data_IF_515115169025
#
_entry.id   IF_515115169025
#
_cell.length_a   1.000
_cell.length_b   1.000
_cell.length_c   1.000
_cell.angle_alpha   90.00
_cell.angle_beta   90.00
_cell.angle_gamma   90.00
#
_symmetry.space_group_name_H-M   'P 1'
#
loop_
_entity.id
_entity.type
_entity.pdbx_description
1 polymer ?
#
# COMPACT_ATOMS: atom_id res chain seq x y z
N UNK A 1 61.86 2.05 55.17
CA UNK A 1 61.18 1.26 55.38
C UNK A 1 60.69 0.63 53.77
N UNK A 2 61.01 -0.30 54.04
CA UNK A 2 61.26 -1.06 52.60
C UNK A 2 59.95 -1.74 51.40
N UNK A 3 59.33 -0.63 50.68
CA UNK A 3 58.48 -1.44 49.98
C UNK A 3 58.30 -2.84 49.49
N UNK A 4 57.38 -3.27 49.56
CA UNK A 4 57.68 -4.88 49.27
C UNK A 4 57.62 -5.23 47.75
N UNK A 5 58.25 -5.97 46.32
CA UNK A 5 58.05 -5.90 45.09
C UNK A 5 57.36 -6.52 44.88
N UNK A 6 56.04 -7.16 45.66
CA UNK A 6 55.03 -7.79 45.01
C UNK A 6 53.93 -6.65 44.99
N UNK A 7 53.76 -5.27 45.27
CA UNK A 7 52.71 -4.45 45.31
C UNK A 7 52.74 -3.68 43.42
N UNK A 8 53.84 -3.99 42.60
CA UNK A 8 54.21 -3.40 41.23
C UNK A 8 53.43 -4.62 40.45
N UNK A 9 53.13 -5.84 40.88
CA UNK A 9 53.05 -6.72 39.68
C UNK A 9 51.58 -7.18 39.62
N UNK A 10 51.07 -6.67 40.70
CA UNK A 10 49.26 -6.96 40.95
C UNK A 10 48.83 -5.79 40.26
N UNK A 11 49.39 -4.46 39.97
CA UNK A 11 48.76 -3.09 39.18
C UNK A 11 49.03 -3.26 37.82
N UNK A 12 49.92 -4.53 37.64
CA UNK A 12 50.11 -4.26 35.91
C UNK A 12 49.58 -4.91 35.58
N UNK A 13 48.65 -6.56 35.83
CA UNK A 13 47.87 -7.09 35.34
C UNK A 13 46.94 -6.73 35.74
N UNK A 14 46.20 -5.79 36.72
CA UNK A 14 44.81 -4.74 36.70
C UNK A 14 44.61 -4.14 35.59
N UNK A 15 45.40 -3.37 35.02
CA UNK A 15 45.13 -2.89 33.88
C UNK A 15 45.55 -3.73 32.52
N UNK A 16 45.87 -4.56 32.44
CA UNK A 16 46.00 -5.20 31.37
C UNK A 16 44.81 -6.37 31.19
N UNK A 17 43.71 -6.24 32.33
CA UNK A 17 42.73 -7.17 32.29
C UNK A 17 41.15 -5.83 31.56
N UNK A 18 41.78 -4.41 31.89
CA UNK A 18 40.89 -3.64 31.85
C UNK A 18 40.57 -3.12 30.72
N UNK A 19 42.06 -3.10 29.64
CA UNK A 19 41.70 -2.90 28.22
C UNK A 19 41.47 -4.08 27.17
N UNK A 20 41.00 -5.32 27.51
CA UNK A 20 40.61 -6.36 26.88
C UNK A 20 39.05 -7.00 26.82
N UNK A 21 38.44 -5.96 27.51
CA UNK A 21 36.78 -5.81 27.98
C UNK A 21 36.13 -5.03 26.80
N UNK A 22 36.81 -3.70 26.30
CA UNK A 22 36.54 -3.24 25.74
C UNK A 22 36.17 -2.70 24.64
N UNK A 23 36.00 -3.77 23.20
CA UNK A 23 35.92 -3.19 21.78
C UNK A 23 35.56 -4.57 21.43
N UNK A 24 34.06 -5.49 21.87
CA UNK A 24 32.93 -5.70 21.34
C UNK A 24 31.91 -5.15 21.12
N UNK A 25 32.23 -3.57 20.52
CA UNK A 25 31.02 -3.16 20.06
C UNK A 25 30.73 -3.70 18.53
N UNK A 26 30.13 -5.33 18.94
CA UNK A 26 29.47 -5.84 17.91
C UNK A 26 28.29 -4.97 17.41
N UNK A 27 28.62 -4.00 16.55
CA UNK A 27 27.18 -3.29 15.99
C UNK A 27 26.56 -4.40 15.99
N UNK A 28 25.44 -4.93 16.69
CA UNK A 28 24.71 -5.50 16.17
C UNK A 28 23.47 -5.17 15.44
N UNK A 29 23.75 -5.08 14.04
CA UNK A 29 22.96 -4.21 13.12
C UNK A 29 21.70 -5.17 12.35
N UNK A 30 21.16 -4.17 13.75
CA UNK A 30 19.38 -4.08 13.85
C UNK A 30 18.62 -4.08 13.06
N UNK A 31 17.68 -4.92 12.61
CA UNK A 31 16.39 -4.66 11.52
C UNK A 31 15.69 -3.72 12.51
N UNK A 32 15.46 -2.91 11.95
CA UNK A 32 13.93 -1.66 11.92
C UNK A 32 12.86 -2.27 11.49
N UNK A 33 12.51 -3.35 10.91
CA UNK A 33 11.58 -4.10 9.98
C UNK A 33 11.58 -5.42 9.11
N UNK A 34 11.04 -5.72 8.47
CA UNK A 34 10.67 -6.52 7.71
C UNK A 34 10.03 -5.70 6.11
N UNK A 35 10.42 -5.88 5.27
CA UNK A 35 9.42 -5.65 3.50
C UNK A 35 9.49 -6.49 3.11
N UNK A 36 8.42 -6.59 2.37
CA UNK A 36 7.93 -7.62 1.41
C UNK A 36 7.08 -7.31 0.21
N UNK A 37 7.73 -7.87 -0.67
CA UNK A 37 7.23 -7.04 -1.87
C UNK A 37 6.52 -8.25 -2.85
N UNK A 38 4.94 -8.01 -3.34
CA UNK A 38 4.59 -9.26 -4.15
C UNK A 38 5.50 -9.31 -5.33
N UNK A 39 4.98 -10.52 -6.45
CA UNK A 39 5.45 -10.68 -7.43
C UNK A 39 4.60 -11.36 -8.52
N UNK A 40 4.03 -10.83 -9.74
CA UNK A 40 3.04 -11.97 -10.22
C UNK A 40 3.99 -12.58 -11.17
N UNK A 41 4.86 -12.30 -12.09
CA UNK A 41 5.69 -13.34 -13.16
C UNK A 41 5.91 -14.93 -12.19
N UNK A 42 5.88 -14.85 -10.91
CA UNK A 42 6.36 -16.08 -10.26
C UNK A 42 5.60 -16.64 -9.63
N UNK A 43 4.11 -15.67 -8.97
CA UNK A 43 3.50 -15.78 -7.56
C UNK A 43 4.13 -15.86 -6.52
N UNK A 44 5.33 -14.98 -6.24
CA UNK A 44 5.85 -14.91 -5.46
C UNK A 44 5.83 -13.83 -4.34
N UNK A 45 6.55 -14.20 -3.01
CA UNK A 45 6.45 -12.43 -2.20
C UNK A 45 8.17 -12.74 -2.10
N UNK A 46 8.82 -11.44 -2.34
CA UNK A 46 10.69 -11.27 -1.79
C UNK A 46 9.80 -11.17 -0.05
N UNK A 47 10.71 -11.72 0.58
CA UNK A 47 10.85 -10.89 2.05
C UNK A 47 12.62 -10.73 2.13
N UNK A 48 12.74 -9.56 2.68
CA UNK A 48 13.92 -8.82 3.22
C UNK A 48 14.12 -8.14 4.37
N UNK A 49 14.78 -8.07 4.97
CA UNK A 49 15.43 -7.39 6.20
C UNK A 49 15.66 -6.00 5.96
N UNK A 50 15.07 -4.59 6.64
CA UNK A 50 15.98 -3.37 6.82
C UNK A 50 17.33 -3.17 7.34
N UNK A 51 18.05 -2.98 7.27
CA UNK A 51 19.44 -2.21 7.66
C UNK A 51 19.21 -0.82 8.61
N UNK A 52 18.87 -1.21 9.89
CA UNK A 52 19.14 -0.07 10.29
C UNK A 52 19.73 1.33 10.16
N UNK A 53 20.95 1.30 9.72
CA UNK A 53 22.16 2.18 9.68
C UNK A 53 22.26 2.80 7.94
N UNK A 54 21.92 1.37 7.48
CA UNK A 54 22.00 2.40 5.88
C UNK A 54 21.14 2.28 4.61
N UNK A 55 19.89 1.14 5.55
CA UNK A 55 18.38 0.98 4.50
C UNK A 55 18.60 0.09 3.47
N UNK A 56 19.51 -0.77 3.77
CA UNK A 56 20.01 -1.82 3.21
C UNK A 56 18.83 -3.20 3.11
N UNK A 57 18.77 -3.52 1.97
CA UNK A 57 17.80 -4.82 1.78
C UNK A 57 18.42 -5.78 1.93
N UNK A 58 18.41 -7.02 2.95
CA UNK A 58 19.08 -8.20 2.47
C UNK A 58 17.78 -9.36 2.95
N UNK A 59 17.52 -10.35 1.89
CA UNK A 59 16.35 -11.37 2.07
C UNK A 59 16.27 -12.29 3.84
N UNK A 60 15.46 -12.64 3.70
CA UNK A 60 15.14 -13.21 4.84
C UNK A 60 15.25 -14.73 4.60
N UNK A 61 15.68 -15.32 5.63
CA UNK A 61 15.46 -17.12 5.36
C UNK A 61 14.47 -17.59 4.31
N UNK A 62 15.43 -18.47 3.56
CA UNK A 62 13.84 -19.20 2.37
C UNK A 62 12.91 -17.90 1.90
N UNK A 63 12.90 -17.20 1.22
CA UNK A 63 12.64 -15.66 0.70
C UNK A 63 13.49 -16.25 -0.51
N UNK A 64 12.23 -16.19 -1.79
CA UNK A 64 11.30 -15.71 -2.12
C UNK A 64 10.33 -16.63 -1.72
N UNK A 65 9.23 -16.61 -1.04
CA UNK A 65 7.88 -17.37 -0.91
C UNK A 65 6.70 -17.81 -1.88
N UNK A 66 6.02 -18.72 -1.75
CA UNK A 66 5.50 -18.91 -2.74
C UNK A 66 3.78 -17.94 -2.27
N UNK A 67 3.10 -16.94 -3.16
CA UNK A 67 1.75 -16.16 -2.47
C UNK A 67 0.54 -17.27 -2.06
N UNK A 68 0.40 -18.06 -2.41
CA UNK A 68 -0.82 -19.23 -1.82
C UNK A 68 -1.62 -18.54 -2.63
N UNK A 69 -1.38 -18.13 -4.07
CA UNK A 69 -2.19 -18.27 -5.48
C UNK A 69 -1.66 -17.20 -6.26
N UNK A 70 -2.50 -17.51 -7.26
CA UNK A 70 -1.82 -16.80 -8.91
C UNK A 70 -1.94 -15.41 -8.79
N UNK A 71 -0.96 -14.51 -9.28
CA UNK A 71 -1.35 -12.95 -9.75
C UNK A 71 -1.30 -12.50 -8.69
N UNK A 72 -0.61 -12.26 -7.91
CA UNK A 72 -0.16 -11.22 -6.34
C UNK A 72 -0.25 -10.14 -6.81
N UNK A 73 -1.59 -9.35 -6.13
CA UNK A 73 -1.86 -7.72 -6.89
C UNK A 73 -1.37 -6.71 -5.68
N UNK A 74 -1.63 -6.96 -4.33
CA UNK A 74 -1.64 -6.47 -3.12
C UNK A 74 -1.31 -7.29 -1.79
N UNK A 75 -1.03 -6.30 -0.87
CA UNK A 75 -0.77 -7.23 0.26
C UNK A 75 -0.81 -6.21 1.38
N UNK A 76 -1.06 -6.47 2.42
CA UNK A 76 -0.96 -5.51 3.88
C UNK A 76 -0.62 -6.50 5.10
N UNK A 77 -0.06 -5.81 5.91
CA UNK A 77 0.40 -6.43 7.42
C UNK A 77 -0.69 -5.74 8.85
N UNK A 78 -1.12 -6.25 9.12
CA UNK A 78 -1.92 -6.44 10.32
C UNK A 78 -1.24 -6.84 11.43
N UNK A 79 -2.13 -6.38 12.82
CA UNK A 79 -1.54 -6.80 14.11
C UNK A 79 -0.69 -6.40 15.12
N UNK A 80 0.35 -5.12 14.70
CA UNK A 80 1.56 -4.82 15.04
C UNK A 80 2.82 -5.55 14.21
N UNK A 81 2.80 -6.17 12.69
CA UNK A 81 3.19 -6.60 12.41
C UNK A 81 3.49 -8.78 12.17
N UNK A 82 2.36 -8.78 12.85
CA UNK A 82 2.19 -10.42 13.07
C UNK A 82 1.82 -11.50 12.16
N UNK A 83 0.50 -10.70 11.21
CA UNK A 83 -0.10 -11.70 10.37
C UNK A 83 0.41 -10.51 8.37
N UNK A 84 0.50 -11.29 7.91
CA UNK A 84 0.58 -10.57 6.33
C UNK A 84 -0.41 -11.14 5.73
N UNK A 85 -1.34 -10.49 5.36
CA UNK A 85 -2.24 -11.01 3.92
C UNK A 85 -1.81 -10.57 2.54
N UNK A 86 -2.26 -11.39 1.49
CA UNK A 86 -1.78 -11.43 0.28
C UNK A 86 -3.22 -11.71 -0.67
N UNK A 87 -3.66 -10.45 -1.22
CA UNK A 87 -4.37 -10.76 -2.59
C UNK A 87 -3.75 -10.88 -3.72
N UNK A 88 -4.11 -12.08 -3.78
CA UNK A 88 -4.26 -12.97 -5.47
C UNK A 88 -5.73 -12.88 -6.24
N UNK A 89 -5.07 -12.20 -7.63
CA UNK A 89 -6.38 -11.86 -8.32
C UNK A 89 -6.88 -13.08 -8.84
N UNK A 90 -5.94 -14.15 -9.10
CA UNK A 90 -6.16 -15.30 -10.20
C UNK A 90 -5.38 -15.30 -11.40
N UNK A 91 -6.42 -16.32 -12.03
CA UNK A 91 -5.77 -16.53 -12.99
C UNK A 91 -7.05 -16.73 -14.12
N UNK A 92 -7.05 -16.87 -15.76
CA UNK A 92 -7.48 -17.79 -16.60
C UNK A 92 -9.24 -17.24 -16.68
N UNK A 93 -9.67 -16.30 -15.45
CA UNK A 93 -10.96 -15.58 -16.18
C UNK A 93 -9.97 -14.31 -17.19
N UNK A 94 -11.77 -13.73 -17.80
CA UNK A 94 -11.66 -12.70 -18.38
C UNK A 94 -11.17 -10.88 -17.86
N UNK A 95 -10.27 -10.37 -18.27
CA UNK A 95 -9.25 -9.77 -17.69
C UNK A 95 -8.30 -10.14 -16.96
N UNK A 96 -8.18 -11.31 -16.71
CA UNK A 96 -6.60 -11.64 -15.72
C UNK A 96 -5.53 -12.52 -17.14
N UNK A 97 -4.50 -13.07 -17.01
CA UNK A 97 -3.67 -13.31 -17.11
C UNK A 97 -4.27 -14.87 -17.62
N UNK A 98 -3.40 -15.67 -18.48
CA UNK A 98 -3.55 -17.28 -18.64
C UNK A 98 -3.17 -18.02 -17.84
N UNK A 99 -3.64 -18.58 -17.27
CA UNK A 99 -3.04 -19.93 -16.19
C UNK A 99 -2.17 -20.46 -16.91
N UNK A 100 -0.68 -20.68 -16.08
CA UNK A 100 -0.07 -21.44 -16.56
C UNK A 100 -0.64 -23.19 -16.68
N UNK A 101 0.16 -23.78 -17.82
CA UNK A 101 -0.13 -24.83 -18.14
C UNK A 101 -0.16 -25.97 -16.85
N UNK A 102 -1.37 -26.41 -16.79
CA UNK A 102 -1.69 -27.99 -15.59
C UNK A 102 -2.15 -27.32 -14.23
N UNK A 103 -2.67 -25.89 -14.27
CA UNK A 103 -3.48 -25.22 -13.01
C UNK A 103 -4.88 -25.72 -13.07
N UNK A 104 -5.07 -26.43 -11.81
CA UNK A 104 -6.79 -26.81 -11.86
C UNK A 104 -7.83 -25.63 -11.80
N UNK A 105 -8.65 -25.65 -12.54
CA UNK A 105 -9.65 -24.78 -12.45
C UNK A 105 -9.81 -23.92 -11.31
N UNK A 106 -9.99 -25.10 -10.12
CA UNK A 106 -10.23 -24.87 -8.56
C UNK A 106 -9.15 -24.20 -7.69
N UNK A 107 -7.98 -24.14 -8.84
CA UNK A 107 -6.95 -23.35 -7.81
C UNK A 107 -6.76 -22.20 -8.99
N UNK A 108 -7.64 -21.51 -10.17
CA UNK A 108 -7.18 -20.64 -10.44
C UNK A 108 -8.19 -19.24 -9.93
N UNK A 109 -8.80 -19.17 -8.68
CA UNK A 109 -9.72 -18.33 -8.45
C UNK A 109 -8.54 -17.30 -7.70
N UNK A 110 -9.27 -16.28 -7.47
CA UNK A 110 -9.42 -15.12 -6.69
C UNK A 110 -8.79 -15.44 -5.10
N UNK A 111 -7.96 -15.16 -4.33
CA UNK A 111 -7.82 -15.39 -3.30
C UNK A 111 -6.94 -14.42 -2.44
N UNK A 112 -7.08 -14.52 -0.53
CA UNK A 112 -6.90 -13.91 0.13
C UNK A 112 -5.67 -14.87 0.74
N UNK A 113 -4.14 -14.92 0.77
CA UNK A 113 -3.38 -15.71 1.41
C UNK A 113 -3.25 -15.13 3.01
N UNK A 114 -3.21 -16.09 3.56
CA UNK A 114 -2.90 -15.10 5.43
C UNK A 114 -1.23 -16.46 5.95
N UNK A 115 -0.35 -15.51 6.41
CA UNK A 115 0.89 -15.84 6.79
C UNK A 115 1.12 -15.24 7.86
N UNK A 116 1.95 -16.21 8.78
CA UNK A 116 2.13 -15.86 9.95
C UNK A 116 3.84 -15.02 9.80
N UNK A 117 4.33 -13.88 10.17
CA UNK A 117 5.39 -13.50 10.06
C UNK A 117 6.17 -13.63 11.58
N UNK A 118 7.33 -14.21 11.47
CA UNK A 118 8.22 -15.01 12.39
C UNK A 118 9.42 -13.63 13.09
N UNK A 119 10.21 -14.11 14.10
CA UNK A 119 10.41 -12.83 14.37
C UNK A 119 12.10 -12.89 14.04
N UNK A 120 12.22 -13.45 12.85
CA UNK A 120 13.36 -13.47 11.99
C UNK A 120 12.68 -12.64 10.20
N UNK A 121 11.34 -11.93 10.15
CA UNK A 121 10.74 -11.73 8.83
C UNK A 121 10.31 -13.28 7.98
N UNK A 122 10.72 -14.34 8.54
CA UNK A 122 10.25 -15.29 7.66
C UNK A 122 8.74 -15.72 7.54
N UNK A 123 8.28 -15.88 6.67
CA UNK A 123 6.42 -16.09 6.64
C UNK A 123 6.65 -17.72 6.19
N UNK A 124 5.08 -17.92 7.42
CA UNK A 124 4.39 -19.24 6.71
C UNK A 124 3.36 -19.43 6.85
N UNK A 125 2.70 -19.57 5.62
CA UNK A 125 1.30 -20.02 5.01
C UNK A 125 0.47 -20.35 5.99
N UNK A 126 -0.50 -20.11 6.49
CA UNK A 126 -1.88 -20.62 7.19
C UNK A 126 -2.80 -20.87 6.93
N UNK A 127 -3.61 -20.19 5.65
CA UNK A 127 -4.42 -20.77 5.55
C UNK A 127 -5.04 -19.05 4.03
N UNK A 128 -6.16 -19.59 3.33
CA UNK A 128 -6.53 -18.67 2.43
C UNK A 128 -7.92 -18.57 2.17
N UNK A 129 -8.71 -17.75 2.46
CA UNK A 129 -10.12 -17.26 1.68
C UNK A 129 -10.42 -16.65 0.36
N UNK A 130 -11.80 -16.15 0.07
CA UNK A 130 -12.04 -16.05 -1.14
C UNK A 130 -12.95 -15.08 -0.66
N UNK A 131 -13.04 -13.40 -1.69
CA UNK A 131 -13.97 -12.64 -1.31
C UNK A 131 -15.20 -12.94 -1.90
N UNK A 132 -16.35 -12.35 -1.68
CA UNK A 132 -17.23 -12.54 -2.26
C UNK A 132 -17.81 -11.71 -3.75
N UNK A 133 -17.31 -11.11 -3.95
CA UNK A 133 -17.10 -10.73 -5.85
C UNK A 133 -16.18 -11.27 -6.44
N UNK A 134 -16.01 -10.90 -7.57
CA UNK A 134 -15.42 -11.07 -8.72
C UNK A 134 -13.98 -10.14 -9.48
N UNK A 135 -12.61 -10.66 -9.55
CA UNK A 135 -11.74 -9.48 -10.14
C UNK A 135 -11.44 -8.62 -8.88
N UNK A 136 -10.70 -9.48 -7.90
CA UNK A 136 -10.12 -8.54 -6.64
C UNK A 136 -9.33 -7.62 -7.27
N UNK A 137 -9.59 -6.24 -6.89
CA UNK A 137 -8.24 -4.94 -7.15
C UNK A 137 -7.65 -4.68 -5.58
N UNK A 138 -8.15 -4.56 -4.79
CA UNK A 138 -7.49 -3.89 -3.58
C UNK A 138 -7.69 -4.76 -2.31
N UNK A 139 -7.04 -4.44 -1.27
CA UNK A 139 -7.32 -5.30 0.23
C UNK A 139 -6.66 -4.17 1.13
N UNK A 140 -7.95 -3.30 2.19
CA UNK A 140 -6.81 -2.82 3.25
C UNK A 140 -7.62 -3.60 5.15
N UNK A 141 -6.83 -2.97 5.80
CA UNK A 141 -7.75 -3.41 7.26
C UNK A 141 -7.69 -2.19 7.69
N UNK A 142 -8.82 -2.12 8.53
CA UNK A 142 -8.37 -0.80 9.96
C UNK A 142 -7.28 -0.55 10.82
N UNK A 143 -7.25 0.55 10.95
CA UNK A 143 -6.28 1.13 11.67
C UNK A 143 -6.27 -0.01 13.53
N UNK A 144 -7.21 -0.57 13.51
CA UNK A 144 -7.16 -1.06 14.49
C UNK A 144 -6.72 -3.18 14.44
N UNK A 145 -6.57 -3.20 13.15
CA UNK A 145 -6.28 -4.45 12.44
C UNK A 145 -7.49 -5.41 13.04
N UNK A 146 -8.65 -5.09 13.38
CA UNK A 146 -9.75 -5.82 13.50
C UNK A 146 -10.68 -6.50 12.65
N UNK A 147 -10.67 -5.56 11.50
CA UNK A 147 -11.35 -5.78 9.97
C UNK A 147 -10.76 -5.92 9.05
N UNK A 148 -11.11 -6.62 8.01
CA UNK A 148 -10.13 -6.55 6.34
C UNK A 148 -11.28 -6.21 5.40
N UNK A 149 -11.18 -5.69 4.40
CA UNK A 149 -11.91 -5.78 3.79
C UNK A 149 -11.05 -5.48 2.38
N UNK A 150 -12.11 -6.40 1.05
CA UNK A 150 -11.52 -6.23 -0.48
C UNK A 150 -12.21 -5.94 -1.34
N UNK A 151 -11.70 -5.20 -2.34
CA UNK A 151 -12.34 -4.75 -3.10
C UNK A 151 -12.77 -5.41 -4.65
N UNK A 152 -13.78 -5.53 -4.91
CA UNK A 152 -13.83 -6.57 -5.94
C UNK A 152 -14.48 -5.44 -6.85
N UNK A 153 -13.86 -5.92 -8.39
CA UNK A 153 -14.35 -4.88 -9.21
C UNK A 153 -15.96 -5.43 -9.87
N UNK A 154 -16.27 -6.76 -9.62
CA UNK A 154 -17.68 -6.84 -10.01
C UNK A 154 -18.23 -7.65 -9.22
N UNK A 155 -19.80 -7.75 -8.66
CA UNK A 155 -20.60 -8.35 -7.81
C UNK A 155 -20.76 -9.76 -8.64
N UNK A 156 -20.82 -10.73 -7.81
CA UNK A 156 -21.62 -11.42 -8.01
C UNK A 156 -23.35 -12.00 -8.62
N UNK A 157 -24.11 -10.73 -7.86
CA UNK A 157 -25.72 -10.38 -8.25
C UNK A 157 -25.53 -9.13 -8.59
N UNK A 158 -25.91 -8.96 -10.08
CA UNK A 158 -25.57 -7.61 -10.31
C UNK A 158 -27.38 -6.76 -10.35
N UNK A 159 -28.18 -7.73 -9.75
CA UNK A 159 -29.32 -7.39 -9.20
C UNK A 159 -29.79 -6.05 -7.77
N UNK A 160 -28.52 -6.37 -7.09
CA UNK A 160 -27.62 -5.73 -5.93
C UNK A 160 -26.83 -4.22 -6.32
N UNK A 161 -26.83 -4.21 -7.72
CA UNK A 161 -25.95 -2.80 -7.77
C UNK A 161 -27.00 -1.71 -7.58
N UNK A 162 -26.37 -0.60 -7.27
CA UNK A 162 -27.13 0.95 -7.44
C UNK A 162 -27.70 1.28 -8.64
N UNK A 163 -28.38 1.41 -8.65
CA UNK A 163 -29.04 1.84 -10.04
C UNK A 163 -29.18 0.72 -11.53
N UNK A 164 -29.33 -0.10 -10.67
CA UNK A 164 -30.02 -1.37 -11.61
C UNK A 164 -30.74 -1.11 -12.23
N UNK A 165 -30.91 -1.46 -13.73
CA UNK A 165 -31.89 -1.63 -14.35
C UNK A 165 -31.75 -3.04 -15.32
N UNK A 166 -33.14 -3.66 -15.07
CA UNK A 166 -33.28 -5.04 -15.66
C UNK A 166 -33.17 -4.74 -16.95
N UNK A 167 -33.48 -3.84 -17.86
CA UNK A 167 -33.44 -3.47 -19.25
C UNK A 167 -31.69 -2.82 -19.87
N UNK A 168 -31.18 -2.69 -18.94
CA UNK A 168 -29.67 -2.50 -18.82
C UNK A 168 -28.73 -3.49 -18.10
N UNK A 169 -28.91 -4.44 -18.51
CA UNK A 169 -28.33 -5.65 -17.49
C UNK A 169 -26.52 -5.62 -17.42
N UNK A 170 -25.80 -4.24 -18.84
CA UNK A 170 -24.37 -4.06 -18.42
C UNK A 170 -24.13 -3.39 -17.33
N UNK A 171 -25.04 -2.60 -16.44
CA UNK A 171 -24.46 -2.18 -15.27
C UNK A 171 -23.77 -3.26 -14.60
N UNK A 172 -22.74 -3.18 -14.23
CA UNK A 172 -21.35 -4.15 -13.40
C UNK A 172 -21.23 -2.92 -12.47
N UNK A 173 -21.72 -3.34 -11.16
CA UNK A 173 -20.95 -2.67 -10.47
C UNK A 173 -19.73 -3.70 -9.56
N UNK A 174 -18.94 -3.09 -8.43
CA UNK A 174 -18.48 -3.53 -7.60
C UNK A 174 -18.78 -4.12 -6.53
N UNK A 175 -18.23 -4.85 -5.55
CA UNK A 175 -18.39 -5.01 -4.12
C UNK A 175 -17.33 -5.14 -3.12
N UNK A 176 -17.44 -4.42 -1.42
CA UNK A 176 -16.29 -5.07 -0.68
C UNK A 176 -17.21 -5.93 -0.17
N UNK A 177 -16.43 -7.36 -0.05
CA UNK A 177 -16.30 -8.42 1.09
C UNK A 177 -15.73 -7.69 2.32
N UNK A 178 -16.22 -7.84 3.55
CA UNK A 178 -15.93 -7.49 5.18
C UNK A 178 -15.33 -8.88 5.56
N UNK A 179 -14.44 -9.13 6.53
CA UNK A 179 -13.73 -10.21 7.39
C UNK A 179 -13.91 -9.38 9.03
N UNK A 180 -14.41 -9.91 10.08
CA UNK A 180 -13.33 -10.02 10.78
C UNK A 180 -12.10 -10.66 11.04
N UNK A 181 -10.99 -10.00 12.11
CA UNK A 181 -9.63 -10.35 11.94
C UNK A 181 -9.60 -10.84 13.65
N UNK A 182 -9.49 -12.63 13.83
CA UNK A 182 -8.45 -12.88 14.91
C UNK A 182 -7.25 -12.86 15.15
N UNK A 183 -7.35 -11.69 16.48
CA UNK A 183 -6.25 -10.95 16.87
C UNK A 183 -5.01 -11.80 17.38
N UNK A 184 -5.58 -13.33 17.37
CA UNK A 184 -4.38 -14.20 18.02
C UNK A 184 -4.00 -14.57 17.03
N UNK A 185 -4.59 -15.61 16.13
CA UNK A 185 -4.32 -16.48 14.91
C UNK A 185 -4.20 -15.37 13.76
N UNK A 186 -4.87 -14.49 13.40
CA UNK A 186 -4.88 -13.61 11.54
C UNK A 186 -6.03 -14.29 11.29
N UNK A 187 -6.81 -15.30 11.66
CA UNK A 187 -8.48 -15.85 10.82
C UNK A 187 -8.97 -15.02 10.46
N UNK A 188 -9.18 -15.37 9.53
CA UNK A 188 -10.56 -14.04 8.69
C UNK A 188 -12.08 -15.24 8.97
N UNK A 189 -12.98 -14.19 9.56
CA UNK A 189 -14.39 -14.76 9.32
C UNK A 189 -15.70 -13.78 8.64
N UNK A 190 -16.12 -14.15 7.69
CA UNK A 190 -16.98 -13.17 6.64
C UNK A 190 -17.87 -12.50 7.86
N UNK A 191 -18.03 -11.11 7.55
CA UNK A 191 -19.23 -10.05 7.96
C UNK A 191 -20.19 -10.00 6.79
N UNK A 192 -21.03 -10.95 7.38
CA UNK A 192 -22.47 -10.41 6.34
C UNK A 192 -23.59 -8.68 6.28
N UNK A 193 -23.58 -8.82 5.34
CA UNK A 193 -24.58 -7.53 5.17
C UNK A 193 -25.72 -7.48 5.66
N UNK A 194 -26.43 -6.98 7.06
CA UNK A 194 -27.47 -6.69 7.26
C UNK A 194 -28.23 -5.63 6.66
N UNK A 195 -27.85 -5.07 5.80
CA UNK A 195 -28.68 -3.66 5.29
C UNK A 195 -29.16 -3.97 3.99
N UNK A 196 -28.46 -4.95 3.38
CA UNK A 196 -28.98 -5.45 1.97
C UNK A 196 -29.07 -6.63 1.82
N UNK A 197 -30.01 -6.92 1.04
CA UNK A 197 -30.69 -8.29 0.85
C UNK A 197 -30.62 -8.85 -0.78
N UNK A 198 -30.30 -10.05 -1.14
CA UNK A 198 -30.64 -10.56 -2.35
C UNK A 198 -32.68 -10.66 -2.53
N UNK A 199 -32.79 -11.45 -4.25
CA UNK A 199 -33.94 -10.95 -4.25
C UNK A 199 -34.98 -12.49 -3.60
N UNK A 200 -34.25 -13.08 -2.90
CA UNK A 200 -34.85 -14.43 -2.29
C UNK A 200 -35.15 -13.89 -0.80
N UNK A 201 -34.55 -12.75 -0.25
CA UNK A 201 -34.82 -11.99 0.95
C UNK A 201 -33.43 -12.38 1.99
N UNK A 202 -32.67 -13.33 1.58
CA UNK A 202 -31.43 -13.82 2.16
C UNK A 202 -30.06 -12.65 2.28
N UNK A 203 -29.86 -11.90 3.69
CA UNK A 203 -28.51 -11.15 3.79
C UNK A 203 -27.73 -11.18 2.68
N UNK A 204 -26.93 -10.61 1.91
CA UNK A 204 -25.84 -10.76 1.41
C UNK A 204 -24.29 -10.66 2.13
N UNK A 205 -24.02 -11.47 1.72
CA UNK A 205 -22.65 -11.94 2.18
C UNK A 205 -21.14 -10.87 1.98
N UNK A 206 -21.62 -9.16 1.06
CA UNK A 206 -20.71 -8.24 0.51
C UNK A 206 -21.18 -6.92 0.34
N UNK A 207 -21.09 -6.15 0.28
CA UNK A 207 -21.63 -4.81 0.21
C UNK A 207 -21.25 -4.18 -1.07
N UNK A 208 -22.20 -3.91 -2.21
CA UNK A 208 -22.25 -3.47 -3.10
C UNK A 208 -21.49 -1.82 -3.37
N UNK A 209 -20.74 -1.40 -4.01
CA UNK A 209 -20.78 -0.03 -4.54
C UNK A 209 -20.76 0.32 -5.98
N UNK A 210 -20.32 1.24 -6.31
CA UNK A 210 -20.32 1.69 -7.30
C UNK A 210 -20.03 1.07 -9.31
N UNK A 211 -20.10 1.84 -9.78
CA UNK A 211 -19.28 0.72 -11.18
C UNK A 211 -17.81 1.02 -11.42
N UNK A 212 -17.13 0.22 -11.82
CA UNK A 212 -15.37 0.25 -11.98
C UNK A 212 -15.05 1.02 -11.00
N UNK A 213 -15.40 0.27 -9.77
CA UNK A 213 -14.17 0.57 -8.59
C UNK A 213 -12.66 0.20 -8.72
N UNK A 214 -11.85 1.22 -8.87
CA UNK A 214 -10.20 0.97 -9.06
C UNK A 214 -9.67 0.90 -7.86
N UNK A 215 -10.06 1.71 -6.42
CA UNK A 215 -9.70 1.32 -5.49
C UNK A 215 -10.10 2.12 -3.92
N UNK A 216 -9.49 2.04 -3.02
CA UNK A 216 -10.45 2.26 -1.56
C UNK A 216 -9.51 2.93 -0.52
N UNK A 217 -10.04 3.28 0.30
CA UNK A 217 -9.31 3.72 1.81
C UNK A 217 -10.41 3.40 2.63
N UNK A 218 -9.51 3.21 3.92
CA UNK A 218 -10.23 2.94 5.11
C UNK A 218 -9.76 4.05 6.04
N UNK A 219 -10.49 5.22 6.42
CA UNK A 219 -9.85 6.52 6.98
C UNK A 219 -9.16 6.13 8.56
N UNK A 220 -8.28 6.66 9.07
CA UNK A 220 -7.58 6.46 10.30
C UNK A 220 -8.77 6.48 11.93
N UNK A 221 -9.81 7.06 11.71
CA UNK A 221 -11.15 7.02 12.42
C UNK A 221 -11.64 5.63 12.39
N UNK A 222 -11.88 5.02 11.32
CA UNK A 222 -12.26 3.79 11.27
C UNK A 222 -13.73 4.17 10.83
N UNK A 223 -14.06 5.29 10.71
CA UNK A 223 -15.79 5.64 10.69
C UNK A 223 -16.20 5.38 9.43
N UNK A 224 -15.49 5.27 8.23
CA UNK A 224 -15.42 5.66 6.67
C UNK A 224 -14.80 4.57 6.01
N UNK A 225 -15.03 4.58 4.82
CA UNK A 225 -14.39 3.49 3.54
C UNK A 225 -14.86 4.27 2.52
N UNK A 226 -13.95 5.43 1.68
CA UNK A 226 -14.04 6.01 0.61
C UNK A 226 -13.75 4.82 -0.67
N UNK A 227 -14.43 4.96 -1.63
CA UNK A 227 -13.72 4.06 -2.78
C UNK A 227 -13.72 5.44 -3.52
N UNK A 228 -12.87 5.26 -4.86
CA UNK A 228 -12.62 6.03 -6.20
C UNK A 228 -13.07 4.82 -7.26
N UNK A 229 -13.85 5.30 -8.40
CA UNK A 229 -15.08 4.52 -9.28
C UNK A 229 -14.60 5.38 -10.41
N UNK A 230 -14.67 4.66 -11.58
CA UNK A 230 -14.83 5.43 -12.87
C UNK A 230 -16.35 5.40 -13.38
N UNK A 231 -17.31 5.01 -12.78
CA UNK A 231 -18.55 5.06 -12.64
C UNK A 231 -18.89 5.08 -14.15
N UNK A 232 -20.40 5.29 -14.32
CA UNK A 232 -21.47 4.79 -15.53
C UNK A 232 -21.48 5.89 -16.02
N UNK A 233 -21.34 7.02 -15.84
CA UNK A 233 -21.52 8.47 -16.02
C UNK A 233 -23.29 8.99 -15.98
N UNK A 234 -23.93 8.53 -15.03
CA UNK A 234 -25.41 8.72 -14.70
C UNK A 234 -25.02 9.80 -13.74
N UNK A 235 -26.53 10.20 -12.98
CA UNK A 235 -26.73 10.73 -12.08
C UNK A 235 -25.88 9.92 -10.69
N UNK A 236 -26.57 9.20 -10.59
CA UNK A 236 -25.98 8.03 -9.33
C UNK A 236 -25.32 7.30 -9.14
N UNK A 237 -24.65 7.37 -10.75
CA UNK A 237 -22.95 6.91 -10.66
C UNK A 237 -21.82 7.42 -11.95
N UNK A 238 -21.66 8.68 -11.06
CA UNK A 238 -20.65 9.91 -12.09
C UNK A 238 -19.31 9.42 -12.20
N UNK A 239 -19.27 9.78 -13.51
CA UNK A 239 -18.02 9.05 -13.83
C UNK A 239 -16.63 9.96 -13.03
N UNK A 240 -15.74 8.84 -12.83
CA UNK A 240 -14.76 9.30 -11.87
C UNK A 240 -14.94 10.25 -10.35
N UNK A 241 -15.83 9.78 -9.73
CA UNK A 241 -16.41 10.09 -8.87
C UNK A 241 -16.19 9.26 -6.89
N UNK A 242 -15.87 9.72 -5.86
CA UNK A 242 -15.69 9.12 -4.83
C UNK A 242 -17.36 8.56 -3.94
N UNK A 243 -17.24 7.13 -3.72
CA UNK A 243 -18.49 6.96 -2.78
C UNK A 243 -17.57 7.12 -1.21
N UNK A 244 -18.55 6.93 -0.49
CA UNK A 244 -18.29 7.41 1.19
C UNK A 244 -19.55 6.09 1.78
N UNK A 245 -19.02 5.21 2.44
CA UNK A 245 -19.02 4.34 3.01
C UNK A 245 -19.22 4.66 4.53
N UNK A 246 -20.55 4.93 5.50
CA UNK A 246 -20.27 4.61 6.82
C UNK A 246 -19.66 3.31 7.31
N UNK A 247 -18.94 2.95 8.08
CA UNK A 247 -18.18 1.77 8.69
C UNK A 247 -18.67 1.75 10.20
N UNK A 248 -19.44 0.57 10.28
CA UNK A 248 -19.72 0.22 11.74
C UNK A 248 -19.50 -1.02 12.23
N UNK A 249 -17.95 -1.24 12.67
CA UNK A 249 -17.71 -2.34 12.90
C UNK A 249 -17.88 -3.48 11.85
N UNK A 250 -17.06 -2.94 10.51
CA UNK A 250 -17.23 -4.27 9.26
C UNK A 250 -18.68 -4.30 8.83
N UNK A 251 -19.66 -3.47 9.47
CA UNK A 251 -20.63 -3.06 8.07
C UNK A 251 -21.19 -1.87 7.91
N UNK A 252 -20.54 -2.11 6.50
CA UNK A 252 -20.86 -0.95 5.47
C UNK A 252 -22.40 -0.41 4.83
N UNK A 253 -22.45 0.76 4.85
CA UNK A 253 -23.94 1.42 4.99
C UNK A 253 -23.23 2.82 3.86
N UNK A 254 -23.70 2.95 2.41
CA UNK A 254 -23.91 4.14 1.68
C UNK A 254 -24.22 5.47 2.22
N UNK A 255 -23.77 6.41 2.62
CA UNK A 255 -23.85 7.18 2.94
C UNK A 255 -24.54 8.76 2.09
N UNK A 256 -24.58 9.24 3.18
CA UNK A 256 -26.01 10.30 2.40
C UNK A 256 -25.18 11.46 1.95
N UNK A 257 -23.72 12.04 2.02
CA UNK A 257 -22.91 12.39 1.03
C UNK A 257 -22.21 11.67 -0.25
N UNK A 258 -22.93 11.25 -0.68
CA UNK A 258 -22.39 10.39 -1.85
C UNK A 258 -23.23 10.45 -2.74
N UNK A 259 -23.05 10.36 -4.48
CA UNK A 259 -21.72 10.43 -4.83
C UNK A 259 -20.78 11.88 -4.91
N UNK A 260 -19.26 11.82 -4.55
CA UNK A 260 -18.99 12.93 -4.38
C UNK A 260 -18.36 13.31 -6.08
N UNK A 261 -18.46 14.12 -7.08
CA UNK A 261 -18.22 14.25 -8.59
C UNK A 261 -16.31 14.67 -7.99
N UNK A 262 -15.84 14.32 -8.87
CA UNK A 262 -14.44 14.92 -8.91
C UNK A 262 -14.35 15.77 -10.17
N UNK A 263 -13.28 16.38 -10.50
CA UNK A 263 -13.00 17.39 -11.63
C UNK A 263 -12.12 15.96 -12.23
N UNK A 264 -11.60 15.00 -11.98
CA UNK A 264 -10.46 14.32 -12.20
C UNK A 264 -10.71 13.46 -13.35
N UNK A 265 -9.86 13.07 -14.93
CA UNK A 265 -9.96 12.93 -15.94
C UNK A 265 -10.01 11.60 -15.73
N UNK A 266 -8.96 10.87 -14.88
CA UNK A 266 -8.45 9.32 -14.44
C UNK A 266 -7.88 9.19 -13.45
N UNK A 267 -8.67 8.58 -12.00
CA UNK A 267 -8.39 8.79 -10.90
C UNK A 267 -7.95 7.34 -10.98
N UNK A 268 -6.73 7.07 -10.09
CA UNK A 268 -5.70 5.92 -10.22
C UNK A 268 -5.28 5.87 -8.25
N UNK A 269 -5.14 6.53 -7.37
CA UNK A 269 -5.05 6.46 -6.18
C UNK A 269 -6.15 7.28 -5.29
N UNK A 270 -5.86 6.69 -3.97
CA UNK A 270 -6.76 7.67 -3.01
C UNK A 270 -6.12 6.95 -1.63
N UNK A 271 -5.57 8.10 -0.90
CA UNK A 271 -5.04 8.39 0.25
C UNK A 271 -5.52 9.41 1.59
N UNK A 272 -6.09 8.36 2.74
CA UNK A 272 -6.78 9.43 3.43
C UNK A 272 -5.68 9.58 4.83
N UNK A 273 -5.83 10.43 5.60
CA UNK A 273 -5.15 10.54 6.62
C UNK A 273 -6.40 10.81 7.72
N UNK A 274 -6.05 11.03 8.95
CA UNK A 274 -7.33 11.64 10.24
C UNK A 274 -8.33 12.90 9.30
N UNK A 275 -7.39 13.83 8.59
CA UNK A 275 -8.17 15.15 8.03
C UNK A 275 -8.02 15.47 7.13
N UNK A 276 -7.53 14.85 5.73
CA UNK A 276 -7.10 14.85 5.04
C UNK A 276 -7.16 13.98 3.70
N UNK A 277 -7.31 14.06 2.42
CA UNK A 277 -8.04 12.98 1.58
C UNK A 277 -6.91 13.55 0.16
N UNK A 278 -6.17 12.91 -0.19
CA UNK A 278 -5.61 12.89 -1.67
C UNK A 278 -5.76 12.10 -2.73
N UNK A 279 -6.11 12.53 -3.89
CA UNK A 279 -7.01 11.48 -5.23
C UNK A 279 -5.92 11.79 -5.90
N UNK A 280 -4.76 11.00 -6.51
CA UNK A 280 -4.64 11.37 -7.71
C UNK A 280 -5.18 11.10 -9.32
N UNK A 281 -5.09 11.98 -10.27
CA UNK A 281 -5.55 12.06 -11.63
C UNK A 281 -4.52 11.66 -12.20
N UNK A 282 -4.57 11.09 -13.05
CA UNK A 282 -3.75 10.26 -14.03
C UNK A 282 -3.53 11.52 -15.20
N UNK A 283 -4.74 11.67 -15.64
CA UNK A 283 -4.96 12.60 -16.75
C UNK A 283 -5.48 11.34 -17.85
N UNK A 284 -6.02 11.60 -19.25
CA UNK A 284 -6.14 10.60 -20.00
C UNK A 284 -5.39 10.16 -21.02
N UNK A 285 -4.42 10.99 -21.17
CA UNK A 285 -3.19 11.03 -21.85
C UNK A 285 -1.92 10.57 -20.76
N UNK A 286 -1.58 9.44 -21.65
CA UNK A 286 -0.40 9.07 -20.97
C UNK A 286 1.03 9.27 -20.84
N UNK A 287 1.21 10.72 -21.60
CA UNK A 287 2.05 11.68 -21.34
C UNK A 287 1.15 12.78 -20.64
N UNK A 288 0.62 12.47 -19.45
CA UNK A 288 0.18 13.51 -18.69
C UNK A 288 0.87 13.63 -17.70
N UNK A 289 1.52 14.86 -17.30
CA UNK A 289 1.97 14.93 -15.63
C UNK A 289 1.35 14.74 -14.48
N UNK A 290 -0.07 14.50 -14.52
CA UNK A 290 -0.86 14.13 -13.55
C UNK A 290 -1.39 14.90 -12.79
N UNK A 291 -2.02 14.97 -11.28
CA UNK A 291 -2.68 15.79 -10.70
C UNK A 291 -2.78 15.19 -9.20
N UNK A 292 -2.91 15.60 -8.41
CA UNK A 292 -2.91 15.73 -7.20
C UNK A 292 -4.05 16.42 -6.75
N UNK A 293 -5.42 15.69 -6.45
CA UNK A 293 -6.48 16.64 -5.97
C UNK A 293 -6.75 16.41 -4.43
N UNK A 294 -6.37 17.56 -3.34
CA UNK A 294 -6.61 17.22 -2.07
C UNK A 294 -8.22 17.94 -1.53
N UNK A 295 -8.52 16.96 -0.40
CA UNK A 295 -9.91 17.45 0.15
C UNK A 295 -9.70 17.39 1.86
N UNK A 296 -10.39 18.22 2.33
CA UNK A 296 -10.33 18.22 4.08
C UNK A 296 -11.85 17.01 4.07
N UNK A 297 -11.79 16.06 4.93
CA UNK A 297 -12.85 15.23 5.21
C UNK A 297 -13.48 15.34 6.22
N UNK A 298 -14.31 16.10 6.48
CA UNK A 298 -15.95 16.23 7.64
C UNK A 298 -15.78 15.16 8.34
N UNK A 299 -16.40 15.57 9.60
CA UNK A 299 -16.93 14.18 10.88
C UNK A 299 -18.06 13.09 10.00
N UNK A 300 -18.94 13.67 9.10
CA UNK A 300 -19.83 13.05 8.13
C UNK A 300 -19.60 12.27 7.18
N UNK A 301 -18.06 12.25 6.85
CA UNK A 301 -17.48 11.61 5.81
C UNK A 301 -17.45 12.51 4.09
N UNK A 302 -18.42 14.07 4.31
CA UNK A 302 -18.38 14.86 3.59
C UNK A 302 -16.59 15.50 2.69
N UNK A 303 -16.37 14.76 1.63
CA UNK A 303 -14.68 15.56 1.53
C UNK A 303 -15.58 17.48 0.50
N UNK A 304 -14.48 17.85 0.66
CA UNK A 304 -14.41 19.11 0.65
C UNK A 304 -12.83 19.71 0.03
N UNK A 305 -13.14 20.18 -1.36
CA UNK A 305 -11.53 20.41 -1.84
C UNK A 305 -11.24 21.79 -1.31
N UNK A 306 -9.31 21.21 -1.37
CA UNK A 306 -9.02 22.70 -0.38
C UNK A 306 -9.08 23.83 -1.17
N UNK A 307 -8.79 25.11 -0.75
CA UNK A 307 -8.25 26.34 -1.00
C UNK A 307 -6.93 25.88 -1.76
N UNK A 308 -6.73 26.37 -3.03
CA UNK A 308 -5.79 26.10 -3.88
C UNK A 308 -6.19 25.59 -4.78
N UNK A 309 -6.69 24.52 -4.48
CA UNK A 309 -7.62 23.42 -5.59
C UNK A 309 -6.36 22.78 -6.22
N UNK A 310 -6.46 22.19 -7.43
CA UNK A 310 -5.42 20.68 -7.69
C UNK A 310 -4.20 21.19 -7.67
N UNK A 311 -2.98 20.57 -7.58
CA UNK A 311 -1.51 20.64 -7.20
C UNK A 311 -1.03 19.58 -8.66
N UNK A 312 -0.38 20.42 -9.35
CA UNK A 312 0.13 19.67 -10.43
C UNK A 312 1.36 18.74 -9.74
N UNK A 313 1.10 17.14 -10.48
CA UNK A 313 2.38 16.62 -9.91
C UNK A 313 3.78 17.03 -10.98
N UNK A 314 5.07 16.60 -10.08
CA UNK A 314 6.11 17.34 -10.83
C UNK A 314 6.81 16.24 -12.24
N UNK A 315 6.43 16.81 -13.31
CA UNK A 315 7.52 16.14 -14.23
C UNK A 315 6.10 16.32 -15.42
N UNK A 316 7.22 15.79 -16.64
CA UNK A 316 6.53 15.61 -18.20
C UNK A 316 6.25 14.44 -18.17
N UNK A 317 5.19 13.49 -18.69
CA UNK A 317 4.95 12.17 -18.62
C UNK A 317 4.79 11.19 -17.42
N UNK A 318 4.53 11.70 -16.38
CA UNK A 318 4.88 11.12 -15.41
C UNK A 318 4.45 9.55 -15.03
N UNK A 319 2.62 9.43 -15.58
CA UNK A 319 1.96 8.44 -15.32
C UNK A 319 1.82 8.16 -14.05
N UNK A 320 1.40 8.84 -13.09
CA UNK A 320 1.29 9.03 -11.45
C UNK A 320 0.55 7.82 -10.67
N UNK A 321 1.26 7.03 -10.08
CA UNK A 321 0.24 5.92 -9.26
C UNK A 321 0.19 5.85 -8.02
N UNK A 322 0.93 4.74 -7.30
CA UNK A 322 0.78 4.75 -5.99
C UNK A 322 1.33 5.93 -4.78
N UNK A 323 1.01 6.51 -3.86
CA UNK A 323 1.37 7.52 -3.10
C UNK A 323 1.51 6.75 -1.64
N UNK A 324 2.25 7.63 -0.78
CA UNK A 324 2.52 7.36 0.48
C UNK A 324 2.83 8.88 1.62
N UNK A 325 2.10 8.82 2.61
CA UNK A 325 2.75 10.05 3.07
C UNK A 325 3.19 9.46 4.70
N UNK A 326 4.62 10.21 5.22
CA UNK A 326 5.59 10.02 6.16
C UNK A 326 4.31 9.53 7.28
N UNK A 327 5.12 9.15 7.82
CA UNK A 327 4.35 8.67 9.29
C UNK A 327 4.22 9.72 10.60
N UNK A 328 5.00 11.03 10.05
CA UNK A 328 4.47 12.03 10.82
C UNK A 328 3.21 12.89 10.34
N UNK A 329 3.58 12.80 8.67
CA UNK A 329 1.68 13.03 8.19
C UNK A 329 2.53 14.56 7.54
N UNK A 330 4.07 15.00 7.28
CA UNK A 330 4.37 16.05 6.96
C UNK A 330 5.26 15.83 5.79
N UNK A 331 5.23 14.80 4.87
CA UNK A 331 5.72 14.42 3.30
C UNK A 331 5.14 13.68 2.62
N UNK A 332 4.26 13.86 1.51
CA UNK A 332 3.90 13.19 0.72
C UNK A 332 4.72 12.78 -0.64
N UNK A 333 4.96 11.00 -0.80
CA UNK A 333 5.58 10.72 -1.85
C UNK A 333 4.27 9.97 -2.96
N UNK A 334 5.21 10.55 -4.08
CA UNK A 334 4.00 9.94 -5.33
C UNK A 334 5.09 9.16 -6.18
N UNK A 335 4.71 7.75 -6.43
CA UNK A 335 5.51 7.36 -7.98
C UNK A 335 5.00 7.63 -8.81
N UNK A 336 5.98 7.54 -9.71
CA UNK A 336 5.27 8.08 -11.26
C UNK A 336 6.31 6.90 -11.98
N UNK A 337 5.06 6.15 -12.80
CA UNK A 337 5.28 4.64 -13.05
C UNK A 337 6.34 5.05 -14.69
N UNK A 338 5.82 6.17 -15.00
CA UNK A 338 5.73 6.60 -16.67
C UNK A 338 5.19 6.38 -17.46
N UNK A 339 5.56 6.73 -19.12
CA UNK A 339 4.58 6.17 -20.22
C UNK A 339 4.28 4.63 -20.55
N UNK A 340 5.64 3.66 -20.38
CA UNK A 340 6.12 2.80 -20.45
C UNK A 340 6.29 1.70 -19.72
N UNK A 341 5.69 0.60 -19.28
CA UNK A 341 5.94 -0.10 -17.82
C UNK A 341 6.94 -1.29 -18.68
N UNK A 342 7.98 -0.53 -19.54
CA UNK A 342 9.59 -0.88 -19.91
C UNK A 342 10.99 -0.91 -19.31
N UNK A 343 11.91 -1.55 -19.27
CA UNK A 343 12.72 -1.54 -18.65
C UNK A 343 13.90 -0.43 -18.92
N UNK A 344 13.32 0.60 -19.65
CA UNK A 344 14.56 1.59 -19.99
C UNK A 344 13.85 2.79 -20.13
N UNK A 345 12.58 2.87 -19.10
CA UNK A 345 11.21 4.12 -18.98
C UNK A 345 11.95 5.45 -18.61
N UNK A 346 12.72 6.80 -19.00
CA UNK A 346 13.50 7.67 -18.46
C UNK A 346 12.60 8.32 -17.77
N UNK A 347 11.42 8.17 -17.25
CA UNK A 347 10.25 8.79 -16.90
C UNK A 347 10.07 8.07 -15.39
N UNK A 348 10.05 7.30 -15.25
CA UNK A 348 10.41 6.69 -14.05
C UNK A 348 10.59 7.57 -12.66
N UNK A 349 10.24 7.75 -11.83
CA UNK A 349 10.87 8.67 -10.20
C UNK A 349 9.74 8.62 -9.82
N UNK A 350 10.27 9.56 -8.60
CA UNK A 350 9.41 9.80 -7.25
C UNK A 350 9.27 11.42 -6.86
N UNK A 351 7.66 11.94 -6.73
CA UNK A 351 7.55 13.01 -6.61
C UNK A 351 7.56 13.41 -4.97
N UNK A 352 7.68 14.70 -4.57
CA UNK A 352 7.65 14.35 -3.04
C UNK A 352 7.23 16.20 -2.67
N UNK A 353 6.41 15.88 -1.75
CA UNK A 353 5.68 17.37 -1.53
C UNK A 353 5.73 17.40 0.07
N UNK A 354 5.35 18.97 0.56
CA UNK A 354 5.49 19.02 2.14
C UNK A 354 4.16 19.46 2.10
N UNK A 355 3.24 18.73 3.26
CA UNK A 355 1.76 19.23 3.51
C UNK A 355 1.86 19.94 4.82
N UNK A 356 1.51 21.14 4.57
CA UNK A 356 0.67 21.89 5.15
C UNK A 356 0.04 21.36 6.82
N UNK A 357 0.72 21.58 7.96
CA UNK A 357 0.06 20.58 9.13
C UNK A 357 -1.76 21.03 9.24
N UNK A 358 -1.82 22.46 9.08
CA UNK A 358 -2.75 23.17 9.39
C UNK A 358 -4.17 23.07 8.37
N UNK A 359 -3.59 23.55 7.13
CA UNK A 359 -4.34 23.57 5.97
C UNK A 359 -4.30 22.13 5.24
N UNK A 360 -3.60 20.90 5.20
CA UNK A 360 -3.05 20.39 4.00
C UNK A 360 -3.17 20.39 2.50
N UNK A 361 -2.78 21.46 2.26
CA UNK A 361 -1.76 22.03 1.41
C UNK A 361 -0.65 21.61 1.24
N UNK A 362 -0.61 21.11 -0.30
CA UNK A 362 0.39 20.66 -0.79
C UNK A 362 1.78 21.73 -1.22
N UNK A 363 2.92 21.67 -1.12
CA UNK A 363 3.92 22.30 -1.75
C UNK A 363 5.12 21.55 -2.24
N UNK A 364 5.48 21.28 -3.68
CA UNK A 364 6.13 20.36 -3.81
C UNK A 364 8.01 20.86 -3.07
N UNK A 365 8.49 19.73 -2.75
CA UNK A 365 9.52 20.00 -2.74
C UNK A 365 10.64 20.66 -3.18
N UNK A 366 11.32 21.69 -2.77
CA UNK A 366 12.15 22.28 -3.95
C UNK A 366 13.46 22.06 -3.80
N UNK A 367 14.48 21.29 -4.79
CA UNK A 367 15.82 21.25 -5.46
C UNK A 367 16.15 22.39 -5.79
N UNK A 368 16.11 22.95 -6.74
CA UNK A 368 16.53 23.84 -7.66
C UNK A 368 15.15 25.40 -7.79
N UNK A 369 15.36 26.23 -7.98
CA UNK A 369 14.72 27.45 -8.87
C UNK A 369 13.62 27.33 -9.48
N UNK A 370 12.27 27.37 -8.79
CA UNK A 370 11.29 27.52 -10.12
C UNK A 370 10.06 26.57 -9.94
N UNK A 371 9.77 26.38 -8.48
CA UNK A 371 8.51 25.78 -8.31
C UNK A 371 7.65 24.45 -8.97
N UNK A 372 8.77 23.62 -9.44
CA UNK A 372 8.59 22.74 -9.92
C UNK A 372 9.12 21.48 -8.98
N UNK A 373 8.43 20.51 -8.94
CA UNK A 373 8.59 19.33 -7.61
C UNK A 373 9.92 18.42 -8.37
N UNK A 374 11.09 18.58 -7.26
CA UNK A 374 11.99 17.25 -7.85
C UNK A 374 11.78 16.46 -7.73
N UNK A 375 12.34 15.69 -9.01
CA UNK A 375 12.01 14.43 -9.27
C UNK A 375 13.16 13.50 -8.74
N UNK A 376 12.90 12.69 -7.92
CA UNK A 376 14.65 10.97 -7.32
C UNK A 376 13.76 10.41 -8.15
N UNK A 377 15.34 9.77 -8.63
CA UNK A 377 15.36 8.45 -9.06
C UNK A 377 14.72 7.07 -8.36
N UNK A 378 14.14 6.61 -9.10
CA UNK A 378 13.45 5.05 -9.38
C UNK A 378 13.80 4.06 -9.76
N UNK A 379 13.36 3.00 -9.81
CA UNK A 379 13.92 2.06 -10.96
C UNK A 379 12.65 2.18 -12.12
N UNK A 380 12.01 1.26 -12.60
CA UNK A 380 11.65 1.12 -13.88
C UNK A 380 10.12 0.68 -13.67
N UNK A 381 9.18 1.42 -13.89
CA UNK A 381 7.33 1.06 -13.57
C UNK A 381 7.26 0.86 -12.05
N UNK A 382 7.42 2.06 -11.10
CA UNK A 382 7.02 2.01 -9.88
C UNK A 382 5.49 1.49 -9.74
N UNK A 383 5.31 0.23 -9.29
CA UNK A 383 3.97 -0.04 -8.60
C UNK A 383 3.38 0.51 -7.37
N UNK A 384 5.04 0.21 -6.26
CA UNK A 384 4.49 0.90 -4.96
C UNK A 384 5.85 1.49 -4.53
N UNK A 385 5.22 2.80 -3.32
CA UNK A 385 6.07 3.17 -2.70
C UNK A 385 5.44 3.35 -0.95
N UNK A 386 6.49 2.91 -0.50
CA UNK A 386 6.54 2.74 0.94
C UNK A 386 7.57 3.18 1.84
N UNK A 387 7.33 4.17 2.97
CA UNK A 387 7.97 4.87 4.17
C UNK A 387 8.63 3.37 5.35
N UNK A 388 9.70 3.04 5.37
CA UNK A 388 10.25 2.37 6.32
C UNK A 388 9.84 2.50 7.63
N UNK A 389 9.40 1.80 8.87
CA UNK A 389 8.77 1.77 9.70
C UNK A 389 9.52 2.90 10.97
N UNK A 390 10.97 2.98 10.78
CA UNK A 390 11.81 3.51 11.59
C UNK A 390 11.71 5.43 10.99
N UNK A 391 10.77 5.87 10.00
CA UNK A 391 10.61 6.90 9.23
C UNK A 391 12.10 7.39 8.69
N UNK A 392 13.17 6.66 8.11
CA UNK A 392 14.13 7.08 7.62
C UNK A 392 14.67 6.99 5.95
N UNK A 393 13.97 5.62 5.66
CA UNK A 393 13.97 5.14 4.44
C UNK A 393 12.57 5.45 3.47
N UNK A 394 12.66 5.72 2.16
CA UNK A 394 11.51 5.08 1.44
C UNK A 394 12.10 4.15 0.45
N UNK A 395 11.20 3.67 0.16
CA UNK A 395 11.72 2.17 -1.11
C UNK A 395 10.30 2.68 -2.06
N UNK A 396 10.81 1.90 -3.45
CA UNK A 396 10.07 1.74 -4.35
C UNK A 396 10.41 0.15 -5.00
N UNK A 397 8.76 -0.45 -5.05
CA UNK A 397 8.98 -1.80 -6.16
C UNK A 397 8.50 -1.35 -7.54
N UNK A 398 9.86 -1.77 -7.96
CA UNK A 398 9.56 -1.15 -9.65
C UNK A 398 9.32 -2.98 -10.83
N UNK A 399 8.12 -2.38 -11.26
CA UNK A 399 7.47 -3.78 -11.90
C UNK A 399 8.66 -3.98 -13.38
N UNK A 400 8.85 -2.94 -13.84
CA UNK A 400 9.57 -3.42 -15.13
C UNK A 400 11.11 -3.70 -15.65
N UNK A 401 12.01 -3.82 -14.51
CA UNK A 401 13.32 -3.58 -13.54
C UNK A 401 13.51 -4.58 -12.81
N UNK A 402 12.10 -5.41 -12.14
CA UNK A 402 12.26 -6.54 -10.96
C UNK A 402 13.06 -5.85 -9.74
N UNK A 403 13.27 -4.74 -9.43
CA UNK A 403 13.75 -4.18 -8.46
C UNK A 403 12.92 -3.98 -7.12
N UNK A 404 13.77 -3.47 -5.86
CA UNK A 404 13.35 -2.33 -5.12
C UNK A 404 14.09 -1.30 -5.23
N UNK A 405 13.96 -0.04 -5.40
CA UNK A 405 15.10 1.13 -5.06
C UNK A 405 14.80 2.11 -3.76
N UNK A 406 15.80 1.85 -2.74
CA UNK A 406 16.17 3.07 -1.64
C UNK A 406 16.38 4.28 -1.59
N UNK A 407 15.61 4.99 -0.77
CA UNK A 407 16.61 6.20 -0.48
C UNK A 407 16.09 6.90 0.84
N UNK A 408 17.06 7.84 0.83
CA UNK A 408 17.09 8.21 3.15
C UNK A 408 16.35 9.38 2.85
N UNK A 409 15.34 9.40 3.46
CA UNK A 409 14.14 10.85 4.19
C UNK A 409 15.07 11.82 4.65
N UNK A 410 15.42 12.92 4.27
CA UNK A 410 15.79 14.10 5.34
C UNK A 410 14.30 14.39 5.96
N UNK A 411 14.45 13.99 7.08
CA UNK A 411 13.28 14.45 8.12
C UNK A 411 12.84 15.65 8.29
N UNK A 412 14.06 16.92 8.01
CA UNK A 412 13.87 18.35 7.90
C UNK A 412 12.93 19.37 6.59
N UNK A 413 13.64 18.22 5.40
CA UNK A 413 12.81 18.54 4.16
C UNK A 413 12.41 17.87 3.59
N UNK A 414 12.44 16.90 3.58
CA UNK A 414 11.88 15.71 2.92
C UNK A 414 12.49 15.61 1.79
N UNK A 415 13.71 16.26 1.25
CA UNK A 415 14.40 15.46 0.01
C UNK A 415 15.24 13.89 0.32
N UNK A 416 15.26 13.19 -0.41
CA UNK A 416 15.46 11.93 -1.57
C UNK A 416 17.17 11.94 -1.36
N UNK A 417 18.02 11.59 -0.76
CA UNK A 417 19.26 10.82 -1.44
C UNK A 417 19.53 9.67 -1.58
N UNK A 418 20.48 8.77 -2.19
CA UNK A 418 20.44 7.55 -2.32
C UNK A 418 21.03 7.59 -1.13
N UNK A 419 20.44 5.63 -0.98
CA UNK A 419 21.09 4.67 0.10
C UNK A 419 23.07 4.60 -0.40
N UNK A 420 23.54 4.33 0.57
CA UNK A 420 25.48 5.01 0.82
C UNK A 420 25.98 3.16 -0.17
N UNK A 421 25.18 2.37 0.23
CA UNK A 421 25.68 0.91 -0.24
C UNK A 421 25.50 0.49 -1.44
N UNK A 422 23.84 0.59 -1.78
CA UNK A 422 23.39 -0.12 -3.03
C UNK A 422 21.95 0.88 -3.11
N UNK A 423 21.55 1.64 -4.05
CA UNK A 423 20.16 2.01 -4.56
C UNK A 423 19.39 0.90 -4.88
N UNK A 424 19.96 -0.14 -5.12
CA UNK A 424 18.83 -1.20 -5.76
C UNK A 424 19.40 -2.54 -5.45
N UNK A 425 18.05 -3.31 -5.56
CA UNK A 425 17.98 -4.82 -5.14
C UNK A 425 17.13 -5.53 -5.79
N UNK A 426 17.72 -6.19 -6.08
CA UNK A 426 16.75 -7.49 -6.73
C UNK A 426 15.91 -8.38 -6.38
N UNK A 427 14.62 -8.12 -6.72
CA UNK A 427 13.68 -9.17 -6.19
C UNK A 427 12.71 -9.89 -6.91
N UNK A 428 11.31 -10.06 -6.37
CA UNK A 428 10.66 -11.16 -7.41
C UNK A 428 10.24 -10.29 -9.10
N UNK A 429 10.14 -11.41 -9.62
CA UNK A 429 9.76 -10.97 -11.09
C UNK A 429 8.33 -9.91 -10.85
N UNK A 430 8.38 -8.84 -11.57
CA UNK A 430 7.15 -7.99 -11.92
C UNK A 430 6.35 -7.69 -10.77
N UNK A 431 7.27 -6.55 -9.84
CA UNK A 431 6.28 -6.48 -8.48
C UNK A 431 5.54 -5.66 -8.57
N UNK A 432 4.34 -6.14 -8.09
CA UNK A 432 2.88 -5.58 -8.21
C UNK A 432 2.64 -4.20 -7.10
N UNK A 433 3.52 -5.01 -5.76
CA UNK A 433 3.24 -4.24 -4.32
C UNK A 433 4.01 -4.50 -3.45
N UNK A 434 4.11 -3.44 -2.05
CA UNK A 434 4.82 -3.77 -1.07
C UNK A 434 4.23 -3.34 0.00
N UNK A 435 5.05 -4.18 1.35
CA UNK A 435 4.80 -3.81 2.61
C UNK A 435 5.78 -4.22 3.31
N UNK A 436 5.56 -3.21 4.77
CA UNK A 436 6.63 -3.21 5.52
C UNK A 436 6.05 -3.80 7.38
N UNK A 437 6.88 -4.38 7.84
CA UNK A 437 6.42 -4.84 9.26
C UNK A 437 7.27 -4.51 9.96
N UNK A 438 7.16 -4.05 11.25
CA UNK A 438 7.78 -3.29 12.03
C UNK A 438 7.53 -2.21 13.14
N UNK A 439 8.18 -2.02 13.96
CA UNK A 439 7.29 -1.27 15.29
C UNK A 439 7.90 0.36 14.43
N UNK A 440 6.95 0.92 14.90
CA UNK A 440 7.24 2.39 14.87
C UNK A 440 7.78 3.01 15.83
N UNK A 441 9.14 3.92 15.59
CA UNK A 441 9.62 4.35 16.94
C UNK A 441 9.10 5.89 16.85
#
# INVERSE_FOLDING_TARGET
>A
MKFSRFGRIGLALAVSLGTGLGVTSCSTNHAVGYFYVTGSQYNQIGGFRIDNNLGNLTATENSPYASGGYNPIKALVANAGKFLYVLNAGCGQTGQSACPSGVPAANAGANISLFTIGGKGGLSFQASYNSQGNQPVSIQADSSGTHLFVLDSTVTDPTTCVGYVSSNPDTICGDITAFNIDPNTGRLSLITNQGVKNGNGTNLSYFPVGSGPINFVVVPSNSFIYTIEKGSGSALDPSQAVFVYANNSGQLALSQNTPIPTPAEDLTYIYASAKYVYLIDAGQNVNASGLILPYTAGTNGALQSLVGGQVPNSGTTSDPGPMTVDHQGKFLYLANQGPNLTPTSPSSSVSGFFIDPTTGRLTPLSGASSGTAVSFGAGSAPQCILEDPSNQYLYTANFADSTVTGAVINSTTGTLTTLRKSTSFATVGQPTWCVASGTLF
#
